data_IF_595036054744
#
_entry.id   IF_595036054744
#
_cell.length_a   1.000
_cell.length_b   1.000
_cell.length_c   1.000
_cell.angle_alpha   90.00
_cell.angle_beta   90.00
_cell.angle_gamma   90.00
#
_symmetry.space_group_name_H-M   'P 1'
#
loop_
_entity.id
_entity.type
_entity.pdbx_description
1 polymer ?
#
# COMPACT_ATOMS: atom_id res chain seq x y z
N UNK A 1 3.98 19.13 0.96
CA UNK A 1 3.87 19.92 -0.73
C UNK A 1 2.95 21.02 -1.01
N UNK A 2 1.79 21.63 -0.90
CA UNK A 2 2.18 23.00 -0.96
C UNK A 2 2.32 24.00 0.42
N UNK A 3 1.67 23.74 1.39
CA UNK A 3 2.04 24.25 2.43
C UNK A 3 3.91 24.49 2.76
N UNK A 4 4.61 23.22 2.27
CA UNK A 4 6.04 23.68 2.24
C UNK A 4 6.39 24.55 1.47
N UNK A 5 5.78 25.04 0.54
CA UNK A 5 6.36 25.90 -0.91
C UNK A 5 6.07 27.03 -0.47
N UNK A 6 4.51 27.21 0.71
CA UNK A 6 4.16 28.27 0.81
C UNK A 6 5.15 29.07 1.63
N UNK A 7 5.51 28.10 2.87
CA UNK A 7 6.03 28.53 3.65
C UNK A 7 7.64 29.11 3.32
N UNK A 8 8.11 28.16 2.12
CA UNK A 8 9.45 28.40 1.83
C UNK A 8 9.47 29.87 0.88
N UNK A 9 8.45 30.34 -0.17
CA UNK A 9 8.26 31.59 -0.36
C UNK A 9 8.03 33.25 0.63
N UNK A 10 7.43 32.61 1.92
CA UNK A 10 7.44 33.85 2.75
C UNK A 10 8.59 34.10 3.38
N UNK A 11 9.45 32.56 3.54
CA UNK A 11 10.95 33.42 4.09
C UNK A 11 11.65 34.04 3.40
N UNK A 12 11.23 33.56 1.82
CA UNK A 12 12.13 34.07 0.75
C UNK A 12 11.83 35.30 0.71
N UNK A 13 10.74 35.82 0.76
CA UNK A 13 9.99 37.21 0.50
C UNK A 13 10.52 38.02 1.77
N UNK A 14 10.71 38.07 3.51
CA UNK A 14 10.91 38.08 4.48
C UNK A 14 12.63 38.53 4.28
N UNK A 15 12.78 37.40 4.17
CA UNK A 15 14.91 37.86 3.79
C UNK A 15 15.04 38.58 2.38
N UNK A 16 14.17 38.85 1.49
CA UNK A 16 14.51 39.79 0.39
C UNK A 16 13.96 41.18 0.71
N UNK A 17 12.59 41.45 1.64
CA UNK A 17 12.03 42.57 2.30
C UNK A 17 13.18 43.05 3.00
N UNK A 18 13.64 41.98 3.69
CA UNK A 18 14.85 42.92 5.26
C UNK A 18 16.22 43.23 4.54
N UNK A 19 16.51 42.70 2.98
CA UNK A 19 17.78 43.17 2.32
C UNK A 19 17.35 44.53 1.66
N UNK A 20 16.08 44.70 0.77
CA UNK A 20 15.81 45.62 0.55
C UNK A 20 15.53 46.99 1.61
N UNK A 21 15.13 46.86 2.48
CA UNK A 21 15.04 47.89 3.74
C UNK A 21 16.28 48.28 4.06
N UNK A 22 17.26 47.23 4.69
CA UNK A 22 18.96 47.54 4.85
C UNK A 22 19.47 48.74 3.59
N UNK A 23 19.06 47.84 2.66
CA UNK A 23 19.88 48.86 1.53
C UNK A 23 19.55 50.33 1.67
N UNK A 24 18.12 50.29 1.69
CA UNK A 24 17.44 51.65 1.37
C UNK A 24 17.48 52.85 2.57
N UNK A 25 17.66 51.63 3.64
CA UNK A 25 18.34 52.70 5.33
C UNK A 25 20.06 52.93 4.89
N UNK A 26 20.85 52.16 4.51
CA UNK A 26 22.41 52.50 4.07
C UNK A 26 22.18 53.53 2.94
N UNK A 27 21.67 53.83 2.29
CA UNK A 27 21.66 54.68 0.91
C UNK A 27 20.89 56.59 1.64
N UNK A 28 19.74 56.19 2.63
CA UNK A 28 19.48 57.05 3.46
C UNK A 28 20.52 57.52 4.29
N UNK A 29 21.04 56.88 4.98
CA UNK A 29 22.70 57.25 5.94
C UNK A 29 23.11 58.20 5.04
N UNK A 30 23.87 57.25 3.69
CA UNK A 30 24.99 57.70 2.97
C UNK A 30 24.79 59.42 2.37
N UNK A 31 23.57 59.28 2.15
CA UNK A 31 22.96 60.66 1.71
C UNK A 31 23.05 61.64 2.27
N UNK A 32 22.19 61.26 3.75
CA UNK A 32 22.39 62.42 5.00
C UNK A 32 24.21 62.80 5.32
N UNK A 33 24.85 61.39 4.93
CA UNK A 33 26.42 62.06 5.61
C UNK A 33 27.36 63.02 4.40
N UNK A 34 26.62 62.86 3.37
CA UNK A 34 27.18 63.69 2.21
C UNK A 34 26.46 65.19 2.50
N UNK A 35 25.45 65.19 2.79
CA UNK A 35 24.93 66.40 2.78
C UNK A 35 25.27 67.27 4.64
N UNK A 36 25.91 66.82 5.23
CA UNK A 36 26.63 67.27 6.59
C UNK A 36 27.75 67.35 6.34
N UNK A 37 28.54 66.92 5.65
CA UNK A 37 30.00 67.15 5.19
C UNK A 37 29.96 68.61 3.99
N UNK A 38 28.86 68.66 3.23
CA UNK A 38 28.37 69.90 2.53
C UNK A 38 28.21 70.81 3.59
N UNK A 39 27.59 70.93 4.20
CA UNK A 39 26.87 71.56 5.29
C UNK A 39 28.29 72.38 5.82
N UNK A 40 29.05 71.03 6.48
CA UNK A 40 30.31 71.52 7.53
C UNK A 40 31.05 72.15 7.01
N UNK A 41 31.72 72.26 5.46
CA UNK A 41 32.81 72.07 5.05
C UNK A 41 32.27 73.47 4.03
N UNK A 42 30.95 73.20 3.68
CA UNK A 42 30.77 74.88 3.24
C UNK A 42 31.62 75.15 1.59
N UNK A 43 31.80 76.50 1.17
CA UNK A 43 32.06 76.89 -0.25
C UNK A 43 33.66 76.95 -0.28
N UNK A 44 34.61 76.87 -0.84
CA UNK A 44 35.56 76.79 -0.62
C UNK A 44 35.75 78.43 -0.74
N UNK A 45 36.99 79.00 0.16
CA UNK A 45 37.62 80.15 0.21
C UNK A 45 37.79 80.44 -1.38
N UNK A 46 37.52 82.08 -1.70
CA UNK A 46 37.72 82.23 -2.72
C UNK A 46 39.76 83.50 -2.63
N UNK A 47 40.58 82.95 -3.46
CA UNK A 47 41.81 83.22 -2.96
C UNK A 47 42.42 83.57 -4.03
N UNK A 48 41.73 83.49 -4.90
CA UNK A 48 42.45 83.73 -6.84
C UNK A 48 42.12 85.67 -7.01
N UNK A 49 42.03 86.30 -5.96
CA UNK A 49 42.25 87.98 -6.21
C UNK A 49 42.36 88.17 -5.02
N UNK A 50 42.73 87.77 -4.30
CA UNK A 50 43.42 87.75 -2.88
C UNK A 50 44.68 88.33 -2.26
N UNK A 51 44.42 89.63 -2.01
CA UNK A 51 45.93 89.98 -1.01
C UNK A 51 46.69 89.29 -0.10
N UNK A 52 47.91 89.34 0.09
CA UNK A 52 48.66 88.35 0.75
C UNK A 52 48.23 88.30 2.00
N UNK A 53 48.02 89.35 2.88
CA UNK A 53 47.22 89.50 4.11
C UNK A 53 45.81 88.82 4.44
N UNK A 54 44.98 88.65 3.28
CA UNK A 54 44.14 87.69 3.25
C UNK A 54 44.50 86.34 3.27
N UNK A 55 45.27 85.71 2.30
CA UNK A 55 45.95 84.58 2.25
C UNK A 55 46.27 84.24 3.42
N UNK A 56 47.31 85.10 3.71
CA UNK A 56 47.63 84.77 5.50
C UNK A 56 46.77 84.35 6.86
N UNK A 57 45.94 85.20 6.61
CA UNK A 57 44.42 85.10 7.25
C UNK A 57 43.95 83.80 7.40
N UNK A 58 43.50 83.55 6.03
CA UNK A 58 42.50 82.09 5.71
C UNK A 58 43.49 80.63 5.90
N UNK A 59 44.84 80.75 5.45
CA UNK A 59 45.66 80.07 6.31
C UNK A 59 45.58 79.81 7.73
N UNK A 60 45.71 80.74 8.99
CA UNK A 60 45.62 80.50 9.96
C UNK A 60 44.52 80.23 10.55
N UNK A 61 42.94 80.98 9.64
CA UNK A 61 42.02 80.41 10.45
C UNK A 61 41.56 78.28 9.60
N UNK A 62 42.13 78.41 8.75
CA UNK A 62 41.69 76.70 8.16
C UNK A 62 43.02 76.22 9.30
N UNK A 63 44.21 76.40 9.79
CA UNK A 63 44.94 75.92 10.64
C UNK A 63 44.37 75.40 12.39
N UNK A 64 44.26 76.65 12.59
CA UNK A 64 43.39 76.59 13.97
C UNK A 64 41.91 75.55 13.88
N UNK A 65 41.10 75.51 12.81
CA UNK A 65 39.80 74.99 12.97
C UNK A 65 40.44 73.23 12.55
N UNK A 66 41.64 73.40 12.01
CA UNK A 66 42.04 71.32 11.58
C UNK A 66 42.46 71.07 12.98
N UNK A 67 43.31 71.69 13.69
CA UNK A 67 43.51 71.77 15.30
C UNK A 67 42.28 71.18 16.09
N UNK A 68 41.42 72.38 15.77
CA UNK A 68 40.26 71.91 16.97
C UNK A 68 39.42 70.88 16.75
N UNK A 69 39.34 70.55 15.56
CA UNK A 69 38.75 68.89 14.58
C UNK A 69 39.39 67.89 14.50
N UNK A 70 40.70 67.65 14.76
CA UNK A 70 41.93 66.86 15.30
C UNK A 70 41.28 66.84 17.14
N UNK A 71 41.09 67.60 17.45
CA UNK A 71 41.13 67.40 18.91
C UNK A 71 39.64 66.94 19.49
N UNK A 72 38.27 67.19 18.51
CA UNK A 72 37.22 66.54 18.84
C UNK A 72 37.39 65.31 17.94
N UNK A 73 37.77 65.54 17.25
CA UNK A 73 37.98 63.55 16.48
C UNK A 73 38.08 62.80 17.69
N UNK A 74 39.60 63.11 17.99
CA UNK A 74 40.20 62.25 19.34
C UNK A 74 39.59 61.80 19.99
N UNK A 75 38.42 62.81 20.91
CA UNK A 75 37.91 62.54 21.94
C UNK A 75 36.58 61.33 21.43
N UNK A 76 36.22 61.60 20.42
CA UNK A 76 35.00 61.11 19.74
C UNK A 76 35.59 59.31 19.18
N UNK A 77 36.67 59.24 19.17
CA UNK A 77 37.33 57.98 18.33
C UNK A 77 37.70 57.20 20.32
N UNK A 78 37.99 58.00 20.91
CA UNK A 78 38.76 57.02 22.48
C UNK A 78 36.96 57.19 23.14
N UNK A 79 36.17 57.80 22.89
CA UNK A 79 34.91 57.67 23.77
C UNK A 79 34.33 56.44 22.80
N UNK A 80 34.39 56.37 21.87
CA UNK A 80 33.32 55.11 20.67
C UNK A 80 34.49 53.74 21.22
N UNK A 81 35.64 53.82 21.34
CA UNK A 81 36.53 52.40 21.85
C UNK A 81 36.40 52.63 23.33
N UNK A 82 36.56 52.92 23.97
CA UNK A 82 36.06 52.81 25.24
C UNK A 82 34.61 52.08 25.26
N UNK A 83 33.34 52.34 24.66
CA UNK A 83 31.92 52.28 24.69
C UNK A 83 32.17 50.85 24.10
N UNK A 84 33.21 50.85 22.98
CA UNK A 84 33.04 49.23 22.56
C UNK A 84 33.79 47.91 23.37
N UNK A 85 34.51 48.40 24.47
CA UNK A 85 35.14 47.74 25.67
C UNK A 85 34.30 47.54 26.38
N UNK A 86 33.56 48.26 26.66
CA UNK A 86 32.34 48.04 27.74
C UNK A 86 31.50 47.02 27.25
N UNK A 87 30.91 47.39 25.94
CA UNK A 87 30.03 46.04 25.71
C UNK A 87 30.66 44.89 25.08
N UNK A 88 31.30 44.60 24.40
CA UNK A 88 32.43 43.67 23.68
C UNK A 88 31.67 42.45 25.26
N UNK A 89 32.60 42.35 25.82
CA UNK A 89 32.05 41.31 27.42
C UNK A 89 30.82 40.72 27.52
N UNK A 90 29.70 41.85 27.54
CA UNK A 90 28.38 42.23 27.79
C UNK A 90 27.98 40.82 26.73
N UNK A 91 27.73 41.50 25.35
CA UNK A 91 27.74 40.67 24.16
C UNK A 91 28.07 39.53 24.51
N UNK A 92 29.49 39.16 24.36
CA UNK A 92 29.97 38.08 24.65
C UNK A 92 29.23 36.95 25.53
N UNK A 93 28.88 37.22 26.69
CA UNK A 93 28.74 36.62 27.78
C UNK A 93 27.25 36.44 27.54
N UNK A 94 26.25 37.12 27.13
CA UNK A 94 24.72 36.57 26.43
C UNK A 94 24.88 35.84 25.26
N UNK A 95 25.40 35.88 24.32
CA UNK A 95 25.77 35.07 22.92
C UNK A 95 26.56 33.69 23.70
N UNK A 96 27.12 33.73 24.87
CA UNK A 96 27.55 32.16 24.83
C UNK A 96 26.40 31.42 26.01
N UNK A 97 25.85 32.82 26.77
CA UNK A 97 24.56 31.75 27.49
C UNK A 97 23.82 31.69 26.48
N UNK A 98 22.95 32.13 25.58
CA UNK A 98 22.44 31.61 24.71
C UNK A 98 22.27 30.55 24.05
N UNK A 99 23.90 30.21 23.50
CA UNK A 99 24.07 28.80 23.06
C UNK A 99 24.10 27.76 23.91
N UNK A 100 25.03 28.11 25.13
CA UNK A 100 24.36 27.12 26.22
C UNK A 100 22.98 26.57 26.55
N UNK A 101 21.91 27.61 26.58
CA UNK A 101 20.76 27.17 26.73
C UNK A 101 20.25 26.66 25.48
N UNK A 102 20.26 26.88 24.55
CA UNK A 102 20.16 26.47 23.09
C UNK A 102 20.64 24.64 23.11
N UNK A 103 22.06 24.26 23.55
CA UNK A 103 22.42 23.46 23.29
C UNK A 103 21.61 22.51 24.71
N UNK A 104 21.36 22.92 25.59
CA UNK A 104 20.65 22.10 26.58
C UNK A 104 19.07 21.66 26.04
N UNK A 105 18.74 22.66 25.40
CA UNK A 105 16.95 22.54 24.95
C UNK A 105 17.38 21.31 23.90
N UNK A 106 17.80 21.50 23.49
CA UNK A 106 18.05 20.85 22.17
C UNK A 106 18.46 18.68 22.77
N UNK A 107 19.25 19.08 23.53
CA UNK A 107 19.51 17.57 24.59
C UNK A 107 18.19 17.04 25.31
N UNK A 108 17.54 18.04 26.26
CA UNK A 108 16.37 17.54 26.75
C UNK A 108 15.01 17.09 25.49
N UNK A 109 15.00 17.99 24.40
CA UNK A 109 14.16 17.40 23.83
C UNK A 109 14.65 16.27 22.88
N UNK A 110 15.74 15.93 22.70
CA UNK A 110 15.97 14.89 22.34
C UNK A 110 15.70 13.68 23.10
N UNK A 111 16.15 13.59 24.38
CA UNK A 111 15.82 12.51 25.45
C UNK A 111 14.19 12.54 25.50
N UNK A 112 13.45 13.37 25.55
CA UNK A 112 11.76 13.40 25.30
C UNK A 112 11.56 12.65 24.43
N UNK A 113 12.37 12.93 23.10
CA UNK A 113 11.67 12.29 21.74
C UNK A 113 12.00 10.93 21.84
N UNK A 114 13.17 10.46 22.45
CA UNK A 114 13.62 8.64 22.59
C UNK A 114 12.43 8.56 23.87
N UNK A 115 12.23 9.11 24.77
CA UNK A 115 10.82 8.40 25.89
C UNK A 115 9.87 8.11 25.49
N UNK A 116 9.38 9.18 24.20
CA UNK A 116 7.94 9.26 23.87
C UNK A 116 8.04 7.75 22.63
N UNK A 117 9.05 7.49 21.83
CA UNK A 117 9.40 6.70 20.99
C UNK A 117 9.02 5.18 21.63
N UNK A 118 9.95 5.35 22.94
CA UNK A 118 10.44 3.92 24.11
C UNK A 118 8.50 3.75 24.44
N UNK A 119 8.10 4.33 25.05
CA UNK A 119 6.44 4.22 25.50
C UNK A 119 5.35 4.50 24.29
N UNK A 120 5.55 4.78 22.97
CA UNK A 120 4.70 4.01 21.72
C UNK A 120 5.07 3.11 21.56
N UNK A 121 5.94 2.09 21.55
CA UNK A 121 6.50 0.39 21.53
C UNK A 121 6.35 0.00 22.25
N UNK A 122 6.17 0.37 23.50
CA UNK A 122 5.66 -0.78 24.96
C UNK A 122 3.76 -0.44 24.53
N UNK A 123 3.13 0.32 24.69
CA UNK A 123 2.08 0.31 24.27
C UNK A 123 1.55 -0.31 23.32
N UNK A 124 2.00 -0.07 21.89
CA UNK A 124 1.89 -1.38 20.60
C UNK A 124 2.24 -2.51 20.44
N UNK A 125 3.00 -3.06 22.02
CA UNK A 125 3.51 -4.21 22.24
C UNK A 125 2.61 -4.54 22.98
N UNK A 126 2.04 -4.28 23.84
CA UNK A 126 0.78 -4.83 24.95
C UNK A 126 0.03 -5.19 23.97
N UNK A 127 -0.93 -3.91 23.18
CA UNK A 127 -2.05 -4.16 22.57
C UNK A 127 -1.79 -5.24 21.11
N UNK A 128 -1.10 -5.31 20.83
CA UNK A 128 -0.56 -6.61 19.51
C UNK A 128 -0.71 -7.80 20.48
N UNK A 129 -0.46 -7.93 21.92
CA UNK A 129 -0.37 -9.18 22.37
C UNK A 129 -1.75 -9.33 23.14
N UNK A 130 -2.36 -9.01 23.28
CA UNK A 130 -3.81 -8.82 24.52
C UNK A 130 -4.77 -9.10 23.08
N UNK A 131 -5.03 -8.49 21.77
CA UNK A 131 -5.91 -8.42 20.53
C UNK A 131 -5.53 -9.78 20.42
N UNK A 132 -4.38 -10.24 20.07
CA UNK A 132 -4.14 -11.68 19.20
C UNK A 132 -4.02 -12.95 20.36
N UNK A 133 -3.97 -12.86 21.83
CA UNK A 133 -4.34 -13.86 22.99
C UNK A 133 -6.08 -13.95 23.18
N UNK A 134 -6.57 -13.06 22.69
CA UNK A 134 -8.17 -12.69 22.70
C UNK A 134 -8.60 -13.15 21.18
N UNK A 135 -7.47 -13.34 20.60
CA UNK A 135 -8.76 -13.88 19.24
C UNK A 135 -7.75 -15.36 19.22
N UNK A 136 -7.06 -15.59 19.60
CA UNK A 136 -6.73 -17.39 19.86
C UNK A 136 -7.74 -17.97 20.51
N UNK A 137 -7.90 -16.82 21.80
CA UNK A 137 -9.02 -18.21 22.71
C UNK A 137 -10.55 -18.27 22.20
N UNK A 138 -10.58 -17.12 21.52
CA UNK A 138 -12.19 -17.57 20.78
C UNK A 138 -11.95 -18.58 18.99
N UNK A 139 -10.80 -18.34 18.86
CA UNK A 139 -10.90 -19.77 17.94
C UNK A 139 -11.07 -20.69 18.33
N UNK A 140 -10.00 -21.11 19.89
CA UNK A 140 -9.49 -22.19 20.26
C UNK A 140 -11.12 -22.77 21.20
N UNK A 141 -11.86 -21.87 21.42
CA UNK A 141 -13.03 -21.76 22.14
C UNK A 141 -14.06 -22.28 21.21
N UNK A 142 -13.98 -22.02 19.94
CA UNK A 142 -15.07 -22.06 18.53
C UNK A 142 -14.80 -23.78 17.91
N UNK A 143 -13.40 -23.98 18.18
CA UNK A 143 -13.05 -25.15 17.51
C UNK A 143 -13.55 -26.14 18.54
N UNK A 144 -13.82 -26.26 20.16
CA UNK A 144 -13.76 -26.54 20.74
C UNK A 144 -15.59 -27.22 20.86
N UNK A 145 -16.49 -26.32 20.75
CA UNK A 145 -17.92 -26.25 20.83
C UNK A 145 -17.77 -26.82 19.57
N UNK A 146 -17.52 -26.82 17.94
CA UNK A 146 -17.55 -27.68 17.06
C UNK A 146 -17.74 -28.82 17.45
N UNK A 147 -16.18 -29.18 17.93
CA UNK A 147 -16.02 -30.57 17.88
C UNK A 147 -16.75 -31.64 18.79
N UNK A 148 -17.50 -30.51 19.80
CA UNK A 148 -18.44 -31.65 20.67
C UNK A 148 -20.10 -32.13 20.05
N UNK A 149 -20.48 -30.65 18.69
CA UNK A 149 -21.61 -30.53 18.35
C UNK A 149 -21.34 -31.58 17.28
N UNK A 150 -20.04 -31.83 16.30
CA UNK A 150 -19.82 -33.26 15.37
C UNK A 150 -20.02 -34.42 16.47
N UNK A 151 -19.14 -34.56 17.67
CA UNK A 151 -19.33 -35.66 18.39
C UNK A 151 -20.56 -36.36 18.79
N UNK A 152 -21.87 -35.46 19.21
CA UNK A 152 -23.24 -35.92 19.34
C UNK A 152 -23.90 -36.24 18.06
N UNK A 153 -23.72 -35.27 16.84
CA UNK A 153 -24.45 -36.06 15.61
C UNK A 153 -23.69 -37.14 15.30
N UNK A 154 -22.35 -37.36 15.65
CA UNK A 154 -22.01 -38.83 14.98
C UNK A 154 -22.60 -39.86 15.78
N UNK A 155 -22.32 -39.45 17.17
CA UNK A 155 -23.19 -40.42 17.83
C UNK A 155 -24.31 -40.60 17.53
N UNK A 156 -25.25 -39.67 16.93
CA UNK A 156 -26.88 -39.71 16.90
C UNK A 156 -27.24 -40.96 15.59
N UNK A 157 -26.29 -40.59 14.18
CA UNK A 157 -26.23 -40.89 13.44
C UNK A 157 -25.66 -42.45 13.82
N UNK A 158 -24.90 -42.85 14.54
CA UNK A 158 -24.33 -44.54 15.00
C UNK A 158 -25.94 -45.02 15.45
N UNK A 159 -26.40 -44.24 16.14
CA UNK A 159 -27.93 -44.91 17.10
C UNK A 159 -28.51 -45.07 15.85
N UNK A 160 -29.05 -44.61 15.23
CA UNK A 160 -29.57 -44.43 13.83
C UNK A 160 -29.22 -45.51 12.97
N UNK A 161 -28.12 -45.58 12.75
CA UNK A 161 -27.99 -47.06 11.99
C UNK A 161 -28.10 -48.09 12.73
N UNK A 162 -27.71 -48.04 13.68
CA UNK A 162 -27.82 -49.26 14.61
C UNK A 162 -29.31 -49.61 14.17
N UNK A 163 -30.38 -48.87 14.55
CA UNK A 163 -31.95 -48.94 14.72
C UNK A 163 -32.28 -49.30 13.06
N UNK A 164 -31.97 -49.15 12.35
CA UNK A 164 -32.06 -49.31 11.06
C UNK A 164 -31.57 -50.62 10.36
N UNK A 165 -30.11 -51.23 11.03
CA UNK A 165 -29.63 -52.13 10.21
C UNK A 165 -31.05 -53.45 11.59
N UNK A 166 -30.79 -53.18 12.43
CA UNK A 166 -32.01 -53.72 13.18
C UNK A 166 -33.35 -54.24 12.65
N UNK A 167 -34.10 -53.34 11.89
CA UNK A 167 -35.52 -53.02 11.29
C UNK A 167 -34.92 -53.83 10.37
N UNK A 168 -34.14 -53.73 9.22
CA UNK A 168 -33.85 -54.01 7.86
C UNK A 168 -33.51 -55.99 8.50
N UNK A 169 -32.68 -56.33 9.87
CA UNK A 169 -32.80 -57.86 9.86
C UNK A 169 -34.48 -57.75 9.97
N UNK A 170 -35.09 -57.81 11.15
CA UNK A 170 -36.39 -58.02 11.06
C UNK A 170 -37.18 -57.85 9.75
N UNK A 171 -37.71 -56.78 8.99
CA UNK A 171 -37.96 -56.63 7.87
C UNK A 171 -37.70 -58.35 6.77
N UNK A 172 -36.14 -58.22 6.47
CA UNK A 172 -35.95 -59.59 5.82
C UNK A 172 -36.28 -60.46 6.38
N UNK A 173 -36.70 -61.10 8.12
CA UNK A 173 -37.14 -62.80 8.37
C UNK A 173 -38.41 -62.44 8.19
N UNK A 174 -39.24 -61.11 7.95
CA UNK A 174 -41.07 -60.93 7.84
C UNK A 174 -41.11 -61.40 6.38
N UNK A 175 -39.74 -60.73 5.52
CA UNK A 175 -40.43 -60.93 3.83
C UNK A 175 -40.11 -62.17 3.66
N UNK A 176 -39.13 -63.33 4.35
CA UNK A 176 -38.37 -64.60 3.94
C UNK A 176 -37.64 -64.26 3.01
N UNK A 177 -36.96 -65.09 2.19
CA UNK A 177 -35.89 -65.02 1.55
C UNK A 177 -36.26 -64.84 0.04
N UNK A 178 -36.88 -64.36 -0.69
CA UNK A 178 -37.59 -64.05 -1.73
C UNK A 178 -36.66 -63.85 -2.80
N UNK A 179 -35.75 -65.32 -2.71
CA UNK A 179 -35.00 -65.26 -4.29
C UNK A 179 -35.69 -65.19 -5.33
N UNK A 180 -35.91 -63.58 -6.41
CA UNK A 180 -36.69 -63.54 -7.30
C UNK A 180 -35.93 -64.65 -8.45
N UNK A 181 -36.93 -65.64 -9.04
CA UNK A 181 -36.48 -66.17 -9.71
C UNK A 181 -36.47 -65.53 -11.33
N UNK A 182 -35.21 -66.13 -12.15
CA UNK A 182 -35.43 -65.26 -13.40
C UNK A 182 -36.67 -65.43 -14.07
N UNK A 183 -36.84 -65.04 -14.66
CA UNK A 183 -38.36 -65.08 -14.98
C UNK A 183 -38.16 -65.86 -16.80
N UNK A 184 -38.39 -67.04 -16.65
CA UNK A 184 -38.48 -67.68 -18.08
C UNK A 184 -39.99 -67.11 -19.16
N UNK A 185 -39.41 -66.79 -20.18
CA UNK A 185 -40.61 -66.29 -21.27
C UNK A 185 -41.64 -67.82 -21.75
N UNK A 186 -42.71 -67.86 -21.13
CA UNK A 186 -43.47 -68.82 -20.87
C UNK A 186 -44.48 -68.43 -22.19
N UNK A 187 -44.49 -69.46 -23.18
CA UNK A 187 -45.07 -68.84 -24.52
C UNK A 187 -46.55 -69.98 -24.08
N UNK A 188 -47.79 -69.42 -24.02
CA UNK A 188 -48.81 -70.46 -23.77
C UNK A 188 -49.21 -70.93 -25.42
N UNK A 189 -48.93 -70.45 -26.41
CA UNK A 189 -49.70 -70.78 -27.83
C UNK A 189 -49.07 -70.93 -28.66
N UNK A 190 -47.46 -71.01 -28.69
CA UNK A 190 -46.60 -71.79 -29.65
C UNK A 190 -46.83 -72.55 -30.61
N UNK A 191 -47.06 -74.12 -29.35
CA UNK A 191 -47.47 -75.02 -30.14
C UNK A 191 -48.51 -75.60 -31.15
N UNK A 192 -49.20 -74.51 -30.43
CA UNK A 192 -50.61 -74.35 -31.77
C UNK A 192 -50.91 -74.05 -33.13
N UNK A 193 -49.62 -72.82 -33.30
CA UNK A 193 -49.44 -72.59 -34.61
C UNK A 193 -48.64 -73.36 -35.85
N UNK A 194 -47.84 -73.98 -34.80
CA UNK A 194 -46.87 -75.28 -35.96
C UNK A 194 -48.06 -76.09 -36.74
N UNK A 195 -49.01 -76.53 -35.77
CA UNK A 195 -50.01 -77.90 -36.26
C UNK A 195 -50.33 -77.13 -37.62
N UNK A 196 -51.28 -75.85 -37.29
CA UNK A 196 -51.82 -75.27 -39.19
C UNK A 196 -51.17 -75.53 -39.99
N UNK A 197 -49.64 -74.84 -39.50
CA UNK A 197 -48.90 -74.55 -41.03
C UNK A 197 -48.72 -76.23 -41.39
N UNK A 198 -48.13 -76.83 -41.06
CA UNK A 198 -47.91 -78.75 -41.51
C UNK A 198 -48.95 -78.57 -42.39
N UNK A 199 -50.59 -78.29 -42.05
CA UNK A 199 -51.88 -79.03 -42.49
C UNK A 199 -51.80 -77.97 -44.13
N UNK A 200 -51.44 -76.97 -43.83
CA UNK A 200 -51.30 -76.05 -45.35
C UNK A 200 -50.52 -76.42 -46.07
N UNK A 201 -48.97 -76.91 -45.46
CA UNK A 201 -48.02 -77.21 -46.97
C UNK A 201 -48.40 -78.99 -47.06
N UNK A 202 -49.41 -79.67 -46.67
CA UNK A 202 -49.71 -81.07 -47.24
C UNK A 202 -50.63 -80.88 -48.32
N UNK A 203 -51.17 -79.64 -48.79
CA UNK A 203 -52.32 -79.43 -49.51
C UNK A 203 -51.65 -78.22 -50.50
N UNK A 204 -50.50 -78.65 -51.26
CA UNK A 204 -49.73 -77.94 -52.46
C UNK A 204 -49.98 -78.58 -53.26
N UNK A 205 -50.65 -78.11 -54.40
CA UNK A 205 -50.54 -78.74 -55.94
C UNK A 205 -49.40 -79.13 -56.80
N UNK A 206 -48.49 -78.52 -55.93
CA UNK A 206 -47.15 -79.09 -56.63
C UNK A 206 -46.36 -80.35 -56.53
N UNK A 207 -47.58 -80.98 -55.75
CA UNK A 207 -46.69 -82.31 -55.54
C UNK A 207 -46.74 -83.61 -56.43
N UNK A 208 -48.14 -82.53 -57.66
CA UNK A 208 -48.80 -83.66 -58.95
C UNK A 208 -48.12 -83.67 -60.11
N UNK A 209 -47.07 -82.50 -59.97
CA UNK A 209 -45.94 -82.32 -61.28
C UNK A 209 -44.62 -82.98 -61.47
N UNK A 210 -44.09 -83.67 -62.06
CA UNK A 210 -42.84 -83.90 -62.22
C UNK A 210 -42.18 -83.22 -62.93
N UNK A 211 -40.66 -82.16 -62.26
CA UNK A 211 -40.01 -81.51 -62.50
C UNK A 211 -38.63 -82.42 -62.91
N UNK A 212 -37.91 -82.16 -63.90
CA UNK A 212 -36.78 -82.79 -64.24
C UNK A 212 -35.63 -81.99 -63.86
N UNK A 213 -34.38 -82.95 -63.64
CA UNK A 213 -33.65 -82.30 -62.63
C UNK A 213 -32.31 -81.59 -64.03
N UNK A 214 -32.15 -80.50 -63.68
CA UNK A 214 -30.42 -79.84 -63.71
C UNK A 214 -30.61 -78.90 -62.68
N UNK A 215 -29.43 -78.60 -62.28
CA UNK A 215 -29.10 -78.05 -61.26
C UNK A 215 -27.62 -76.42 -62.00
N UNK A 216 -28.95 -75.59 -62.39
CA UNK A 216 -27.63 -74.41 -62.86
C UNK A 216 -29.00 -73.32 -62.74
N UNK A 217 -27.79 -71.91 -62.19
CA UNK A 217 -28.89 -70.56 -61.75
C UNK A 217 -28.97 -70.77 -60.24
N UNK A 218 -28.71 -69.85 -59.26
CA UNK A 218 -27.65 -68.97 -59.54
C UNK A 218 -27.92 -67.92 -58.25
N UNK A 219 -26.99 -67.28 -57.64
CA UNK A 219 -25.10 -66.34 -57.32
C UNK A 219 -25.74 -65.69 -56.37
N UNK A 220 -24.23 -65.39 -55.69
CA UNK A 220 -23.98 -64.40 -54.74
C UNK A 220 -23.55 -62.78 -55.32
N UNK A 221 -24.26 -62.22 -55.10
CA UNK A 221 -23.22 -60.67 -55.37
C UNK A 221 -23.29 -60.21 -54.45
N UNK A 222 -21.91 -59.76 -53.89
CA UNK A 222 -21.68 -58.30 -53.24
C UNK A 222 -21.42 -57.48 -53.96
N UNK A 223 -21.82 -56.01 -53.13
CA UNK A 223 -20.58 -54.96 -52.73
C UNK A 223 -21.57 -53.87 -52.38
N UNK A 224 -20.57 -53.37 -51.18
CA UNK A 224 -20.36 -52.24 -50.80
C UNK A 224 -19.78 -51.59 -48.65
N UNK A 225 -18.93 -52.88 -48.41
CA UNK A 225 -18.35 -52.02 -46.98
C UNK A 225 -17.04 -50.88 -47.70
N UNK A 226 -16.90 -50.17 -46.46
CA UNK A 226 -16.96 -50.79 -45.31
C UNK A 226 -16.98 -48.88 -44.23
N UNK A 227 -17.56 -49.59 -43.05
CA UNK A 227 -17.38 -48.61 -41.81
C UNK A 227 -16.49 -47.40 -41.25
N UNK A 228 -17.09 -47.19 -40.33
CA UNK A 228 -16.87 -46.76 -38.93
C UNK A 228 -17.71 -47.59 -37.91
N UNK A 229 -17.04 -48.71 -36.89
CA UNK A 229 -17.77 -49.24 -36.24
C UNK A 229 -17.47 -48.51 -34.64
N UNK A 230 -18.66 -48.64 -33.87
CA UNK A 230 -18.68 -48.57 -32.10
C UNK A 230 -17.86 -48.85 -31.86
N UNK A 231 -17.03 -49.04 -30.52
CA UNK A 231 -16.94 -49.45 -29.29
C UNK A 231 -16.10 -50.51 -28.82
N UNK A 232 -15.47 -49.73 -28.06
CA UNK A 232 -15.60 -50.71 -26.46
C UNK A 232 -14.59 -51.98 -26.15
N UNK A 233 -13.55 -51.77 -25.55
CA UNK A 233 -12.91 -52.89 -24.45
C UNK A 233 -13.01 -54.28 -24.58
N UNK A 234 -11.97 -54.30 -25.47
CA UNK A 234 -11.19 -55.89 -25.37
C UNK A 234 -9.75 -55.16 -25.64
N UNK A 235 -9.75 -53.56 -25.63
CA UNK A 235 -9.18 -52.90 -24.10
C UNK A 235 -8.85 -53.25 -22.91
N UNK A 236 -8.82 -53.91 -21.89
CA UNK A 236 -7.61 -54.42 -22.11
C UNK A 236 -8.09 -55.74 -20.61
N UNK A 237 -7.92 -57.01 -20.74
CA UNK A 237 -6.99 -57.73 -19.99
C UNK A 237 -6.68 -59.26 -20.87
N UNK A 238 -5.60 -58.85 -21.23
CA UNK A 238 -4.56 -59.92 -20.10
C UNK A 238 -3.29 -59.03 -19.79
#
# INVERSE_FOLDING_TARGET
GDHDQETYNKALLLRKKAAEELKKEQERKAAERRRIIDDRCGKPKNVDDANEETVKRVLKDYYSRINQLEDEKFDLEYAVKKKDYEVEPVTRSIVTAYHKRIGNLEAEKFDLEYEVAKKDMEVRGSFLTDTLKSIVKQYFDRVLLCEGQKWDLEHEVKKKDFEIADLNSQVNDLRGKFQKPTLKKVSKYENKFAKLQKKAAEFNFRNQLKVVKKKEFTLEEEDKEPKKSEKAEWQTKK
#
